data_IF_685577390463
#
_entry.id   IF_685577390463
#
_cell.length_a   1.000
_cell.length_b   1.000
_cell.length_c   1.000
_cell.angle_alpha   90.00
_cell.angle_beta   90.00
_cell.angle_gamma   90.00
#
_symmetry.space_group_name_H-M   'P 1'
#
loop_
_entity.id
_entity.type
_entity.pdbx_description
1 polymer ?
#
# COMPACT_ATOMS: atom_id res chain seq x y z
N UNK A 1 13.31 -21.50 -8.26
CA UNK A 1 12.60 -22.61 -8.59
C UNK A 1 12.68 -23.83 -8.26
N UNK A 2 13.56 -24.08 -7.51
CA UNK A 2 14.13 -24.82 -5.84
C UNK A 2 12.48 -24.92 -4.94
N UNK A 3 11.91 -23.73 -4.53
CA UNK A 3 11.48 -23.73 -3.79
C UNK A 3 9.54 -24.29 -4.33
N UNK A 4 9.65 -24.04 -5.74
CA UNK A 4 8.54 -24.24 -5.94
C UNK A 4 7.98 -25.76 -6.78
N UNK A 5 9.20 -26.28 -7.44
CA UNK A 5 9.58 -27.57 -7.49
C UNK A 5 10.26 -28.13 -6.31
N UNK A 6 9.87 -28.70 -5.69
CA UNK A 6 10.53 -29.76 -4.44
C UNK A 6 11.35 -30.84 -4.95
N UNK A 7 11.13 -31.75 -6.10
CA UNK A 7 11.35 -32.61 -6.97
C UNK A 7 10.70 -33.10 -7.93
N UNK A 8 11.26 -34.82 -8.61
CA UNK A 8 10.29 -35.05 -9.42
C UNK A 8 8.99 -35.51 -9.58
N UNK A 9 8.59 -35.21 -7.84
CA UNK A 9 6.80 -35.65 -7.74
C UNK A 9 6.46 -34.18 -8.20
N UNK A 10 4.71 -34.17 -8.90
CA UNK A 10 4.27 -33.01 -9.28
C UNK A 10 3.16 -32.93 -8.15
N UNK A 11 3.04 -34.14 -7.22
CA UNK A 11 2.09 -33.34 -6.30
C UNK A 11 2.48 -32.86 -5.15
N UNK A 12 3.81 -32.76 -4.69
CA UNK A 12 4.52 -32.10 -3.83
C UNK A 12 5.05 -31.01 -4.41
N UNK A 13 4.67 -29.95 -5.97
CA UNK A 13 4.73 -29.18 -6.18
C UNK A 13 4.10 -28.19 -5.81
N UNK A 14 4.47 -27.01 -5.03
CA UNK A 14 3.62 -25.44 -4.71
C UNK A 14 2.83 -25.31 -5.94
N UNK A 15 2.16 -25.38 -6.59
CA UNK A 15 1.04 -25.44 -7.66
C UNK A 15 0.22 -24.14 -7.26
N UNK A 16 -0.37 -23.75 -6.34
CA UNK A 16 -0.94 -22.94 -5.57
C UNK A 16 -0.17 -21.24 -5.79
N UNK A 17 0.84 -21.45 -5.81
CA UNK A 17 2.27 -20.07 -5.31
C UNK A 17 3.22 -20.07 -6.83
N UNK A 18 3.06 -21.18 -7.17
CA UNK A 18 3.34 -20.68 -8.50
C UNK A 18 2.24 -20.31 -9.69
N UNK A 19 0.98 -20.19 -9.51
CA UNK A 19 0.02 -19.84 -10.19
C UNK A 19 -0.29 -18.38 -9.68
N UNK A 20 -0.13 -17.58 -8.23
CA UNK A 20 0.34 -16.41 -7.38
C UNK A 20 1.31 -16.19 -8.24
N UNK A 21 2.47 -16.32 -8.57
CA UNK A 21 3.67 -15.82 -9.02
C UNK A 21 3.42 -15.58 -10.37
N UNK A 22 2.83 -16.08 -11.56
CA UNK A 22 2.40 -16.18 -12.60
C UNK A 22 1.39 -14.90 -13.04
N UNK A 23 0.63 -15.23 -12.03
CA UNK A 23 -0.28 -13.99 -11.93
C UNK A 23 0.37 -12.38 -11.84
N UNK A 24 1.19 -12.49 -10.62
CA UNK A 24 1.55 -11.13 -10.34
C UNK A 24 3.00 -10.42 -11.57
N UNK A 25 3.38 -11.95 -12.38
CA UNK A 25 4.50 -11.42 -13.52
C UNK A 25 3.62 -10.93 -14.80
N UNK A 26 2.57 -11.41 -14.98
CA UNK A 26 1.79 -10.70 -15.72
C UNK A 26 0.85 -9.96 -15.23
N UNK A 27 0.34 -9.17 -14.41
CA UNK A 27 -0.31 -7.95 -14.22
C UNK A 27 0.29 -6.70 -14.37
N UNK A 28 0.01 -6.04 -15.57
CA UNK A 28 0.84 -4.95 -15.39
C UNK A 28 -0.33 -3.74 -14.94
N UNK A 29 0.00 -2.72 -14.28
CA UNK A 29 -0.82 -1.69 -13.86
C UNK A 29 -0.23 -0.35 -14.77
N UNK A 30 -1.54 0.33 -15.23
CA UNK A 30 -1.11 1.45 -16.16
C UNK A 30 -0.93 2.66 -15.20
N UNK A 31 -1.59 2.78 -14.14
CA UNK A 31 -1.51 3.98 -13.61
C UNK A 31 -1.70 3.63 -11.54
N UNK A 32 -0.80 3.38 -10.76
CA UNK A 32 -0.99 3.38 -9.27
C UNK A 32 -2.55 3.60 -8.93
N UNK A 33 -2.78 5.23 -9.52
CA UNK A 33 -4.36 5.79 -8.78
C UNK A 33 -4.87 4.89 -9.38
N UNK A 34 -5.26 3.86 -10.94
CA UNK A 34 -6.05 3.15 -10.65
C UNK A 34 -6.16 1.53 -10.34
N UNK A 35 -4.92 1.05 -8.97
CA UNK A 35 -5.00 -0.06 -8.81
C UNK A 35 -5.55 -0.05 -7.17
N UNK A 36 -5.94 -1.24 -7.27
CA UNK A 36 -6.85 -1.57 -5.58
C UNK A 36 -5.80 -2.04 -4.51
N UNK A 37 -5.06 -1.17 -3.31
CA UNK A 37 -4.42 -2.29 -2.63
C UNK A 37 -4.85 -2.56 -1.64
N UNK A 38 -4.12 -3.39 -0.65
CA UNK A 38 -5.17 -4.37 0.58
C UNK A 38 -3.73 -4.26 1.69
N UNK A 39 -3.82 -3.95 2.46
CA UNK A 39 -3.15 -4.48 4.13
C UNK A 39 -2.99 -5.84 3.68
N UNK A 40 -3.04 -6.70 3.09
CA UNK A 40 -3.11 -7.98 3.15
C UNK A 40 -2.93 -9.18 4.41
N UNK A 41 -2.43 -8.44 5.17
CA UNK A 41 -2.51 -9.04 6.89
C UNK A 41 -3.57 -8.11 7.72
N UNK A 42 -3.63 -8.88 8.62
CA UNK A 42 -4.86 -8.30 9.82
C UNK A 42 -4.70 -7.09 10.94
N UNK A 43 -5.55 -6.58 11.19
CA UNK A 43 -5.21 -6.01 12.90
C UNK A 43 -6.38 -5.67 12.87
N UNK A 44 -6.32 -5.50 14.60
CA UNK A 44 -6.71 -5.66 15.59
C UNK A 44 -8.26 -4.72 15.54
N UNK A 45 -9.27 -5.17 15.82
CA UNK A 45 -10.62 -4.29 16.03
C UNK A 45 -11.64 -4.99 17.09
N UNK A 46 -11.96 -4.25 17.94
CA UNK A 46 -12.38 -4.90 19.34
C UNK A 46 -12.00 -5.97 19.92
N UNK A 47 -12.67 -6.83 19.89
CA UNK A 47 -12.55 -8.34 20.51
C UNK A 47 -11.87 -8.98 18.78
N UNK A 48 -12.32 -8.42 17.41
CA UNK A 48 -11.67 -9.47 16.53
C UNK A 48 -10.45 -9.16 15.93
N UNK A 49 -10.90 -9.05 14.62
CA UNK A 49 -9.41 -8.61 13.64
C UNK A 49 -10.42 -7.53 12.49
N UNK A 50 -9.81 -7.17 11.73
CA UNK A 50 -10.13 -6.70 10.31
C UNK A 50 -8.84 -6.96 8.96
N UNK A 51 -9.18 -6.80 8.06
CA UNK A 51 -8.55 -6.08 6.96
C UNK A 51 -8.67 -4.86 6.33
N UNK A 52 -7.52 -4.06 5.45
CA UNK A 52 -7.71 -2.90 4.77
C UNK A 52 -8.26 -2.90 3.71
N UNK A 53 -8.84 -2.54 2.66
CA UNK A 53 -8.74 -2.23 1.12
C UNK A 53 -8.34 -1.04 1.01
N UNK A 54 -7.90 0.10 0.25
CA UNK A 54 -8.31 0.98 -0.73
C UNK A 54 -8.82 0.75 -2.28
N UNK A 55 -9.96 1.04 -2.36
CA UNK A 55 -10.51 0.86 -3.67
C UNK A 55 -10.29 2.23 -4.52
N UNK A 56 -9.87 1.70 -5.64
CA UNK A 56 -10.10 3.57 -6.72
C UNK A 56 -11.02 4.27 -7.27
N UNK A 57 -11.56 5.38 -6.96
CA UNK A 57 -13.20 5.46 -7.39
C UNK A 57 -13.08 5.37 -9.06
N UNK A 58 -13.78 4.93 -9.78
CA UNK A 58 -14.18 4.86 -11.47
C UNK A 58 -13.81 6.38 -12.27
N UNK A 59 -13.55 7.22 -11.23
CA UNK A 59 -13.12 8.48 -11.67
C UNK A 59 -11.56 9.30 -12.03
N UNK A 60 -11.14 7.94 -11.27
CA UNK A 60 -9.55 7.92 -11.18
C UNK A 60 -8.93 7.20 -13.03
N UNK A 61 -9.90 6.61 -13.22
CA UNK A 61 -9.13 5.53 -14.59
C UNK A 61 -9.98 7.09 -15.35
N UNK A 62 -8.52 6.51 -16.41
CA UNK A 62 -7.28 7.82 -17.42
C UNK A 62 -8.44 6.66 -18.64
N UNK A 63 -9.08 7.62 -19.67
CA UNK A 63 -9.74 7.47 -20.37
C UNK A 63 -8.81 7.08 -21.88
N UNK A 64 -7.56 7.84 -21.73
CA UNK A 64 -6.80 7.48 -23.00
C UNK A 64 -6.60 6.33 -22.85
N UNK A 65 -6.84 5.49 -24.28
CA UNK A 65 -6.40 4.46 -24.44
C UNK A 65 -4.87 3.89 -25.19
N UNK A 66 -4.30 4.65 -24.26
CA UNK A 66 -2.84 4.63 -24.89
C UNK A 66 -2.25 3.24 -24.25
N UNK A 67 -1.35 2.71 -25.10
CA UNK A 67 -0.64 1.25 -24.44
C UNK A 67 0.31 2.28 -23.68
N UNK A 68 0.44 0.84 -22.31
CA UNK A 68 1.77 1.37 -21.60
C UNK A 68 2.65 1.85 -21.80
N UNK A 69 3.29 2.99 -21.72
CA UNK A 69 4.37 3.32 -22.05
C UNK A 69 5.74 2.59 -21.49
N UNK A 70 6.39 3.02 -21.97
CA UNK A 70 7.97 2.04 -22.45
C UNK A 70 9.11 2.55 -21.18
N UNK A 71 8.56 3.77 -20.71
CA UNK A 71 9.75 4.89 -19.96
C UNK A 71 10.04 3.83 -18.91
N UNK A 72 10.82 4.18 -18.21
CA UNK A 72 11.72 3.71 -17.15
C UNK A 72 10.09 3.78 -15.37
N UNK A 73 9.98 5.04 -15.75
CA UNK A 73 9.30 5.85 -14.40
C UNK A 73 7.89 5.95 -14.96
N UNK A 74 7.03 5.47 -16.12
CA UNK A 74 5.75 5.35 -16.42
C UNK A 74 4.91 5.80 -15.12
N UNK A 75 4.98 4.86 -14.19
CA UNK A 75 4.04 5.21 -13.27
C UNK A 75 3.91 6.40 -12.70
N UNK A 76 5.16 7.38 -12.60
CA UNK A 76 5.29 8.44 -11.54
C UNK A 76 4.69 9.56 -12.89
N UNK A 77 4.82 9.35 -14.07
CA UNK A 77 4.33 10.13 -15.18
C UNK A 77 2.94 9.91 -14.88
N UNK A 78 2.53 9.02 -15.16
CA UNK A 78 0.81 8.47 -15.22
C UNK A 78 -0.02 9.43 -13.54
N UNK A 79 0.78 9.45 -12.15
CA UNK A 79 0.25 10.01 -11.32
C UNK A 79 0.31 11.10 -11.79
N UNK A 80 1.38 12.02 -12.28
CA UNK A 80 1.64 13.34 -12.45
C UNK A 80 0.47 14.03 -14.13
N UNK A 81 0.37 13.17 -14.85
CA UNK A 81 -0.62 13.53 -15.72
C UNK A 81 -1.90 13.51 -15.36
N UNK A 82 -2.58 13.08 -14.30
CA UNK A 82 -3.84 12.58 -13.37
C UNK A 82 -3.32 13.89 -12.42
N UNK A 83 -2.67 14.02 -11.53
CA UNK A 83 -3.05 15.02 -10.23
C UNK A 83 -2.53 16.37 -11.09
N UNK A 84 -2.05 16.88 -12.09
CA UNK A 84 -1.91 17.64 -12.55
C UNK A 84 -3.03 18.57 -12.56
N UNK A 85 -4.26 17.98 -12.84
CA UNK A 85 -5.52 18.71 -13.61
C UNK A 85 -6.54 17.63 -12.95
N UNK A 86 -6.37 16.70 -12.16
CA UNK A 86 -7.57 16.43 -11.10
C UNK A 86 -7.69 15.59 -10.31
N UNK A 87 -8.17 15.69 -8.67
CA UNK A 87 -7.88 14.71 -7.53
C UNK A 87 -8.25 13.39 -7.80
N UNK A 88 -7.52 12.70 -7.10
CA UNK A 88 -7.87 11.04 -7.06
C UNK A 88 -8.68 10.84 -5.95
N UNK A 89 -9.62 9.60 -5.88
CA UNK A 89 -10.28 9.57 -4.89
C UNK A 89 -10.34 7.55 -4.83
N UNK A 90 -10.14 7.55 -3.37
CA UNK A 90 -10.49 6.17 -3.14
C UNK A 90 -11.31 5.74 -1.95
N UNK A 91 -12.31 4.59 -2.46
CA UNK A 91 -12.70 4.27 -1.16
C UNK A 91 -12.26 3.65 -0.18
N UNK A 92 -12.21 3.98 1.15
CA UNK A 92 -11.61 3.24 2.33
C UNK A 92 -12.33 2.23 2.86
N UNK A 93 -12.02 0.65 2.65
CA UNK A 93 -12.78 -0.25 2.91
C UNK A 93 -12.17 -0.96 4.51
N UNK A 94 -13.22 -1.80 4.86
CA UNK A 94 -12.59 -2.79 5.82
C UNK A 94 -13.01 -4.22 5.57
N UNK A 95 -12.73 -5.47 6.00
CA UNK A 95 -13.70 -6.85 5.75
C UNK A 95 -12.78 -7.10 7.21
N UNK A 96 -14.29 -7.43 8.24
CA UNK A 96 -14.40 -7.95 9.44
C UNK A 96 -13.95 -9.68 9.39
N UNK A 97 -13.05 -9.86 10.53
CA UNK A 97 -13.42 -11.36 10.47
C UNK A 97 -14.62 -12.10 10.63
N UNK A 98 -15.07 -12.90 9.96
CA UNK A 98 -16.15 -13.65 10.56
C UNK A 98 -16.28 -14.91 10.76
N UNK A 99 -15.18 -15.76 10.31
CA UNK A 99 -14.69 -17.07 10.88
C UNK A 99 -13.89 -17.02 10.84
N UNK A 100 -13.00 -17.54 11.71
CA UNK A 100 -11.49 -17.73 12.06
C UNK A 100 -10.80 -18.39 11.53
N UNK A 101 -11.47 -19.54 11.25
CA UNK A 101 -10.78 -21.42 10.60
C UNK A 101 -10.45 -20.52 9.12
N UNK A 102 -11.55 -19.98 8.67
CA UNK A 102 -11.51 -19.84 6.88
C UNK A 102 -11.29 -18.50 6.94
N UNK A 103 -10.67 -17.38 8.02
CA UNK A 103 -10.15 -16.70 7.95
C UNK A 103 -9.16 -16.53 9.12
N UNK A 104 -7.97 -16.90 8.56
CA UNK A 104 -6.74 -16.72 9.79
C UNK A 104 -5.92 -16.20 9.40
N UNK A 105 -5.55 -15.26 11.06
CA UNK A 105 -4.64 -14.50 11.13
C UNK A 105 -3.58 -14.62 10.90
N UNK A 106 -3.45 -15.80 10.69
CA UNK A 106 -1.44 -16.29 10.55
C UNK A 106 -1.32 -16.74 9.39
N UNK A 107 -2.15 -16.47 8.78
CA UNK A 107 -1.82 -17.01 7.27
C UNK A 107 -2.81 -16.31 6.06
N UNK A 108 -1.62 -14.54 5.66
CA UNK A 108 -2.16 -14.11 5.09
C UNK A 108 -2.37 -14.50 3.12
N UNK A 109 -2.00 -15.31 3.09
CA UNK A 109 -2.04 -15.66 1.68
C UNK A 109 -3.30 -16.25 1.59
N UNK A 110 -4.36 -16.32 2.44
CA UNK A 110 -5.58 -16.64 2.24
C UNK A 110 -6.79 -15.30 2.22
N UNK A 111 -7.55 -15.37 0.93
CA UNK A 111 -8.46 -14.55 0.69
C UNK A 111 -9.63 -14.22 1.62
N UNK A 112 -9.82 -13.49 2.47
CA UNK A 112 -10.94 -13.18 3.08
C UNK A 112 -12.12 -12.91 2.32
N UNK A 113 -13.18 -13.60 2.74
CA UNK A 113 -14.22 -13.63 1.53
C UNK A 113 -15.30 -12.69 2.39
N UNK A 114 -15.62 -11.92 3.60
CA UNK A 114 -16.30 -11.56 4.05
C UNK A 114 -16.35 -10.15 3.24
N UNK A 115 -17.73 -9.60 3.39
CA UNK A 115 -18.32 -8.32 2.53
C UNK A 115 -17.47 -7.21 2.95
N UNK A 116 -16.79 -6.09 1.72
CA UNK A 116 -16.11 -4.80 2.25
C UNK A 116 -17.07 -3.86 2.68
N UNK A 117 -16.71 -3.31 3.61
CA UNK A 117 -17.46 -2.06 4.22
C UNK A 117 -16.81 -1.15 3.95
N UNK A 118 -17.28 0.14 3.38
CA UNK A 118 -16.58 1.42 3.39
C UNK A 118 -17.13 2.20 4.86
N UNK A 119 -15.95 2.61 5.03
CA UNK A 119 -15.88 3.37 5.91
C UNK A 119 -15.07 5.14 6.26
N UNK A 120 -14.62 5.13 5.17
CA UNK A 120 -14.37 6.70 4.51
C UNK A 120 -13.59 6.86 3.06
N UNK A 121 -13.46 8.04 2.66
CA UNK A 121 -12.74 8.22 1.44
C UNK A 121 -11.35 8.89 1.68
N UNK A 122 -10.64 8.41 0.75
CA UNK A 122 -9.32 8.98 0.69
C UNK A 122 -9.23 9.72 -0.43
N UNK A 123 -8.98 11.44 -0.51
CA UNK A 123 -9.19 12.09 -1.67
C UNK A 123 -7.52 12.99 -1.41
N UNK A 124 -6.84 12.64 -2.87
CA UNK A 124 -5.59 13.22 -2.53
C UNK A 124 -5.66 14.38 -4.00
N UNK A 125 -6.07 15.63 -3.82
CA UNK A 125 -5.91 16.93 -4.44
C UNK A 125 -4.97 16.84 -5.58
N UNK A 126 -5.31 17.54 -6.33
CA UNK A 126 -4.89 18.06 -7.66
C UNK A 126 -3.70 18.76 -7.02
N UNK A 127 -2.23 18.30 -7.15
CA UNK A 127 -1.25 19.04 -6.89
C UNK A 127 0.24 18.74 -7.75
N UNK A 128 0.74 19.27 -8.14
CA UNK A 128 2.87 18.96 -8.82
C UNK A 128 3.30 18.41 -7.23
N UNK A 129 3.76 17.37 -7.15
CA UNK A 129 4.73 16.76 -6.49
C UNK A 129 6.13 16.43 -6.62
N UNK A 130 6.85 16.77 -7.57
CA UNK A 130 8.36 16.61 -8.53
C UNK A 130 9.35 17.45 -8.34
N UNK A 131 9.07 18.64 -7.46
CA UNK A 131 10.37 19.54 -7.01
C UNK A 131 11.30 18.63 -6.36
N UNK A 132 12.54 19.34 -6.40
CA UNK A 132 13.41 19.04 -5.57
C UNK A 132 13.04 18.51 -4.25
N UNK A 133 12.72 19.70 -3.82
CA UNK A 133 12.55 20.01 -2.57
C UNK A 133 11.31 18.74 -1.77
N UNK A 134 10.50 18.67 -2.56
CA UNK A 134 9.54 17.84 -2.37
C UNK A 134 9.61 16.62 -2.67
N UNK A 135 10.53 16.34 -3.78
CA UNK A 135 11.06 14.67 -3.80
C UNK A 135 12.28 14.44 -2.87
N UNK A 136 12.98 15.39 -1.92
CA UNK A 136 13.98 15.13 -1.17
C UNK A 136 13.08 15.15 0.30
N UNK A 137 12.16 15.44 0.65
CA UNK A 137 11.08 15.52 1.49
C UNK A 137 10.57 13.81 2.03
N UNK A 138 9.83 13.44 0.42
CA UNK A 138 9.26 12.45 0.26
C UNK A 138 10.13 11.07 0.47
N UNK A 139 11.82 11.18 0.13
CA UNK A 139 12.43 10.65 0.18
C UNK A 139 12.87 10.02 1.55
N UNK A 140 13.00 11.24 2.87
CA UNK A 140 13.10 11.23 4.07
C UNK A 140 11.98 10.32 4.66
N UNK A 141 10.81 10.44 3.95
CA UNK A 141 9.63 10.01 4.96
C UNK A 141 9.68 8.15 5.21
N UNK A 142 9.56 7.67 6.08
CA UNK A 142 9.55 6.19 6.89
C UNK A 142 7.73 5.96 6.98
N UNK A 143 7.25 4.67 6.70
CA UNK A 143 6.04 4.61 6.57
C UNK A 143 6.20 2.94 7.35
N UNK A 144 5.44 3.27 8.82
CA UNK A 144 5.72 1.66 9.60
C UNK A 144 4.22 1.03 9.57
N UNK A 145 3.58 0.08 9.76
CA UNK A 145 2.25 -0.51 10.12
C UNK A 145 2.13 -0.67 11.65
N UNK A 146 2.66 -0.51 12.44
CA UNK A 146 3.23 -0.26 13.33
C UNK A 146 2.97 1.34 14.52
N UNK A 147 2.99 1.99 13.32
CA UNK A 147 2.30 3.76 13.61
C UNK A 147 0.90 3.24 13.50
N UNK A 148 0.61 2.89 14.88
CA UNK A 148 -0.83 2.78 15.12
C UNK A 148 -1.71 2.90 16.20
N UNK A 149 -2.94 2.99 16.46
CA UNK A 149 -3.68 3.06 17.39
C UNK A 149 -3.28 1.99 18.45
N UNK A 150 -3.42 1.51 19.61
CA UNK A 150 -3.51 0.20 20.30
C UNK A 150 -4.53 -0.37 19.99
N UNK A 151 -6.09 0.08 19.56
CA UNK A 151 -7.11 -0.83 18.78
C UNK A 151 -6.98 -1.18 17.95
N UNK A 152 -5.90 -0.63 16.82
CA UNK A 152 -6.05 -1.10 15.66
C UNK A 152 -4.47 -1.73 15.49
N UNK A 153 -3.96 -2.14 16.27
CA UNK A 153 -2.38 -2.47 16.26
C UNK A 153 -2.22 -3.89 14.92
N UNK A 154 -1.59 -4.13 14.16
CA UNK A 154 -1.45 -5.10 13.69
C UNK A 154 -1.20 -6.58 14.56
N UNK A 155 -1.79 -7.62 13.64
CA UNK A 155 -1.95 -8.95 14.14
C UNK A 155 -1.07 -9.75 13.11
N UNK A 156 -1.06 -11.05 13.76
CA UNK A 156 -0.34 -12.34 12.94
C UNK A 156 0.96 -12.33 12.96
N UNK A 157 2.01 -13.38 12.33
CA UNK A 157 3.38 -13.61 12.52
C UNK A 157 3.97 -12.83 11.71
N UNK A 158 3.47 -12.72 10.52
CA UNK A 158 3.99 -11.40 8.81
C UNK A 158 4.41 -10.14 9.62
N UNK A 159 3.27 -9.78 10.47
CA UNK A 159 3.60 -8.21 11.42
C UNK A 159 4.29 -8.30 12.61
N UNK A 160 4.46 -8.93 13.06
CA UNK A 160 5.32 -8.98 14.56
C UNK A 160 6.71 -8.84 13.96
N UNK A 161 7.40 -9.54 12.79
CA UNK A 161 8.82 -9.08 12.49
C UNK A 161 8.74 -7.83 11.81
N UNK A 162 7.61 -7.16 11.08
CA UNK A 162 7.45 -6.17 10.54
C UNK A 162 7.70 -5.06 11.28
N UNK A 163 7.66 -4.77 12.88
CA UNK A 163 7.71 -3.85 13.70
C UNK A 163 9.18 -3.81 13.64
N UNK A 164 9.81 -4.51 13.99
CA UNK A 164 11.77 -4.10 14.48
C UNK A 164 12.43 -4.10 12.80
N UNK A 165 11.89 -4.56 11.67
CA UNK A 165 12.52 -4.65 10.74
C UNK A 165 12.23 -3.21 9.98
N UNK A 166 11.15 -2.59 10.13
CA UNK A 166 10.81 -1.48 9.58
C UNK A 166 11.45 -0.03 10.21
N UNK A 167 11.72 -0.59 11.80
CA UNK A 167 12.58 0.48 12.66
C UNK A 167 13.93 0.76 11.98
N UNK A 168 14.53 -0.56 12.37
CA UNK A 168 15.67 -1.02 12.03
C UNK A 168 16.02 -0.13 11.10
N UNK A 169 15.27 -0.48 9.42
CA UNK A 169 15.70 -0.29 8.38
C UNK A 169 15.19 1.51 7.93
N UNK A 170 14.49 1.85 8.74
CA UNK A 170 14.63 3.42 8.63
C UNK A 170 15.62 4.39 9.27
N UNK A 171 15.75 3.78 10.77
CA UNK A 171 17.01 4.51 11.13
C UNK A 171 18.17 4.41 10.74
N UNK A 172 19.07 2.77 9.64
CA UNK A 172 19.81 3.03 8.75
C UNK A 172 19.58 4.06 7.59
N UNK A 173 18.68 3.95 6.97
CA UNK A 173 18.66 4.54 5.65
C UNK A 173 18.67 6.21 5.88
N UNK A 174 17.80 6.58 7.24
CA UNK A 174 18.32 8.21 7.70
C UNK A 174 19.92 8.20 8.08
N UNK A 175 20.09 7.48 8.82
CA UNK A 175 21.76 7.65 8.97
C UNK A 175 22.52 7.39 7.66
N UNK A 176 22.44 6.77 6.76
CA UNK A 176 23.05 6.84 5.59
C UNK A 176 23.52 8.32 4.93
N UNK A 177 21.84 8.64 4.64
CA UNK A 177 21.30 9.78 4.09
C UNK A 177 21.65 11.01 5.10
N UNK A 178 22.43 10.79 5.99
CA UNK A 178 22.99 11.95 6.73
C UNK A 178 21.06 12.93 7.21
N UNK A 179 20.25 12.39 7.28
CA UNK A 179 19.16 13.23 7.94
C UNK A 179 19.03 12.49 9.39
N UNK A 180 17.91 13.37 10.04
CA UNK A 180 18.15 12.97 11.42
C UNK A 180 16.60 12.22 11.55
N UNK A 181 16.64 11.04 12.13
CA UNK A 181 15.39 10.12 12.41
C UNK A 181 14.60 10.94 13.33
N UNK A 182 13.37 11.49 12.76
CA UNK A 182 12.50 12.49 13.80
C UNK A 182 11.36 12.20 12.60
N UNK A 183 9.44 12.12 13.09
CA UNK A 183 8.49 12.65 12.57
C UNK A 183 8.54 13.95 12.21
N UNK A 184 8.14 13.89 10.45
CA UNK A 184 7.17 15.13 9.83
C UNK A 184 6.10 16.06 10.58
N UNK A 185 6.73 17.38 10.66
CA UNK A 185 5.08 18.46 11.59
C UNK A 185 4.77 18.39 10.41
N UNK A 186 3.34 18.73 10.55
CA UNK A 186 2.35 19.24 9.78
C UNK A 186 2.56 20.41 9.08
N UNK A 187 3.44 21.19 9.72
CA UNK A 187 4.21 22.92 9.58
C UNK A 187 5.27 22.65 8.31
N UNK A 188 5.89 21.38 8.71
CA UNK A 188 6.99 21.24 7.71
C UNK A 188 6.33 20.55 6.39
N UNK A 189 5.16 19.75 6.40
CA UNK A 189 4.71 19.58 5.24
C UNK A 189 4.08 20.50 4.51
N UNK A 190 3.23 21.38 4.95
CA UNK A 190 2.39 22.24 4.35
C UNK A 190 3.52 23.66 3.30
N UNK A 191 4.74 23.54 4.51
CA UNK A 191 5.67 24.76 3.68
C UNK A 191 6.36 23.84 2.29
N UNK A 192 6.24 22.38 1.75
CA UNK A 192 6.84 22.10 0.97
C UNK A 192 5.70 21.28 -0.35
N UNK A 193 4.42 21.33 0.65
CA UNK A 193 3.47 20.64 -0.04
C UNK A 193 2.35 21.94 0.31
N UNK A 194 2.21 23.23 -0.78
CA UNK A 194 1.16 24.22 -0.20
C UNK A 194 0.10 23.81 -0.99
N UNK A 195 -0.65 22.98 -0.09
CA UNK A 195 -2.15 22.43 -0.84
C UNK A 195 -3.14 23.23 -0.02
N UNK A 196 -4.15 24.22 -0.44
CA UNK A 196 -5.51 24.86 -0.62
C UNK A 196 -6.24 23.74 0.20
N UNK A 197 -5.92 22.91 0.65
CA UNK A 197 -6.64 22.01 1.58
C UNK A 197 -5.95 21.92 3.18
N UNK A 198 -6.54 22.93 3.89
CA UNK A 198 -6.46 23.18 5.49
C UNK A 198 -7.78 22.18 6.01
N UNK A 199 -7.69 21.51 6.59
CA UNK A 199 -8.92 21.12 7.09
C UNK A 199 -9.77 22.36 8.02
N UNK A 200 -10.47 22.46 8.01
CA UNK A 200 -11.54 22.76 8.85
C UNK A 200 -11.67 22.59 10.06
#
# INVERSE_FOLDING_TARGET
IKFFITGLNPFKWRWREIQIGLRIRLSKIRSPLESQYWSTTPYKYGSGAIKFSLKPSPDNISTSSKSIPKTENYLRDAIREHLNNKEACFDFLIQFQTDADKMPIEDPTIDWKSPYQKVATLKIPAQTFESPEQIKFCENLSYTPWHSLPEHRPLGGINRPRKQVYELISRLRNQLNNVPHKEPTTEEFFSIFPLDVLPK
#
